data_IF_445051586532
#
_entry.id   IF_445051586532
#
_cell.length_a   1.000
_cell.length_b   1.000
_cell.length_c   1.000
_cell.angle_alpha   90.00
_cell.angle_beta   90.00
_cell.angle_gamma   90.00
#
_symmetry.space_group_name_H-M   'P 1'
#
loop_
_entity.id
_entity.type
_entity.pdbx_description
1 polymer ?
#
# COMPACT_ATOMS: atom_id res chain seq x y z
N UNK A 1 21.47 -7.57 -0.19
CA UNK A 1 20.70 -8.30 -1.15
C UNK A 1 19.93 -7.29 -1.51
N UNK A 2 18.95 -7.32 -2.27
CA UNK A 2 17.92 -5.86 -2.62
C UNK A 2 16.72 -7.19 -3.41
N UNK A 3 15.86 -7.29 -2.26
CA UNK A 3 14.89 -8.22 -2.67
C UNK A 3 14.15 -7.75 -3.59
N UNK A 4 13.92 -6.59 -3.87
CA UNK A 4 12.69 -6.40 -4.90
C UNK A 4 13.34 -6.29 -6.54
N UNK A 5 14.68 -6.23 -6.07
CA UNK A 5 15.76 -6.66 -7.37
C UNK A 5 15.73 -8.01 -7.49
N UNK A 6 15.86 -9.08 -6.77
CA UNK A 6 15.76 -10.50 -6.70
C UNK A 6 14.23 -10.98 -7.07
N UNK A 7 13.22 -10.38 -7.12
CA UNK A 7 11.87 -10.44 -7.03
C UNK A 7 11.60 -10.03 -8.79
N UNK A 8 12.02 -8.99 -8.57
CA UNK A 8 11.20 -8.05 -10.12
C UNK A 8 12.90 -9.00 -11.52
N UNK A 9 13.37 -9.90 -11.05
CA UNK A 9 14.48 -10.49 -11.86
C UNK A 9 15.78 -9.45 -12.52
N UNK A 10 16.01 -8.41 -12.19
CA UNK A 10 17.10 -7.39 -12.03
C UNK A 10 18.50 -7.70 -11.64
N UNK A 11 19.32 -8.08 -12.55
CA UNK A 11 20.59 -7.86 -12.58
C UNK A 11 21.02 -6.99 -11.47
N UNK A 12 22.53 -7.13 -11.14
CA UNK A 12 22.81 -6.33 -9.90
C UNK A 12 23.70 -5.47 -11.04
N UNK A 13 24.09 -3.99 -10.95
CA UNK A 13 24.42 -3.77 -12.15
C UNK A 13 24.04 -3.19 -13.52
N UNK A 14 23.03 -3.77 -13.47
CA UNK A 14 22.51 -3.46 -14.61
C UNK A 14 21.21 -2.39 -14.79
N UNK A 15 21.02 -2.11 -16.01
CA UNK A 15 20.67 -0.30 -16.60
C UNK A 15 19.59 -0.41 -15.38
N UNK A 16 18.16 -1.53 -15.22
CA UNK A 16 17.09 -1.08 -14.46
C UNK A 16 17.64 -0.78 -12.99
N UNK A 17 18.78 -1.74 -12.80
CA UNK A 17 19.31 -1.10 -11.83
C UNK A 17 20.19 -0.22 -10.99
N UNK A 18 21.18 0.19 -12.11
CA UNK A 18 21.61 1.63 -12.05
C UNK A 18 20.20 2.88 -11.78
N UNK A 19 19.30 2.98 -12.35
CA UNK A 19 18.06 3.58 -12.85
C UNK A 19 17.30 3.73 -11.50
N UNK A 20 17.38 2.62 -10.55
CA UNK A 20 16.98 2.81 -9.45
C UNK A 20 17.55 3.26 -8.19
N UNK A 21 19.11 3.95 -8.76
CA UNK A 21 20.12 4.14 -8.14
C UNK A 21 19.54 6.01 -8.00
N UNK A 22 18.46 6.64 -8.86
CA UNK A 22 18.24 7.77 -8.35
C UNK A 22 17.03 7.84 -7.32
N UNK A 23 17.08 7.02 -6.76
CA UNK A 23 16.37 6.51 -5.57
C UNK A 23 17.15 5.87 -4.27
N UNK A 24 17.94 5.69 -4.11
CA UNK A 24 19.16 5.34 -3.27
C UNK A 24 18.52 5.04 -1.93
N UNK A 25 18.05 5.50 -1.58
CA UNK A 25 17.26 5.36 0.22
C UNK A 25 15.83 4.33 -0.15
N UNK A 26 14.91 4.80 -1.09
CA UNK A 26 13.67 3.91 -1.15
C UNK A 26 14.20 2.38 -1.40
N UNK A 27 15.53 2.17 -2.68
CA UNK A 27 15.81 1.02 -2.71
C UNK A 27 15.87 0.54 -1.66
N UNK A 28 17.16 0.69 -0.38
CA UNK A 28 18.16 0.18 0.75
C UNK A 28 16.84 0.46 1.38
N UNK A 29 16.39 1.37 1.93
CA UNK A 29 15.13 1.19 2.84
C UNK A 29 13.78 0.07 2.46
N UNK A 30 13.45 -0.80 1.54
CA UNK A 30 12.62 -1.82 0.80
C UNK A 30 13.07 -2.76 1.35
N UNK A 31 14.65 -3.00 1.05
CA UNK A 31 15.63 -4.16 2.13
C UNK A 31 15.20 -4.48 3.54
N UNK A 32 15.68 -2.97 3.95
CA UNK A 32 15.64 -2.91 5.62
C UNK A 32 13.89 -2.92 5.88
N UNK A 33 13.14 -2.25 5.03
CA UNK A 33 11.54 -3.16 5.81
C UNK A 33 11.61 -4.34 5.24
N UNK A 34 11.75 -4.79 4.41
CA UNK A 34 11.43 -6.59 4.38
C UNK A 34 12.59 -7.51 5.60
N UNK A 35 13.46 -6.86 5.83
CA UNK A 35 14.41 -7.41 7.35
C UNK A 35 13.24 -7.00 8.69
N UNK A 36 12.83 -5.99 8.39
CA UNK A 36 12.12 -5.70 9.69
C UNK A 36 10.87 -6.65 10.32
N UNK A 37 10.30 -6.76 8.95
CA UNK A 37 8.85 -7.20 9.09
C UNK A 37 8.86 -8.47 8.91
N UNK A 38 9.76 -9.27 8.14
CA UNK A 38 9.73 -10.83 7.83
C UNK A 38 11.00 -11.01 8.45
N UNK A 39 11.98 -10.94 8.77
CA UNK A 39 13.57 -11.41 9.24
C UNK A 39 13.59 -10.60 10.62
N UNK A 40 12.86 -9.89 11.81
CA UNK A 40 13.20 -9.32 12.13
C UNK A 40 14.50 -10.26 13.77
N UNK A 41 15.33 -9.87 14.00
CA UNK A 41 15.99 -10.36 15.07
C UNK A 41 15.40 -10.93 16.44
N UNK A 42 13.73 -9.88 16.53
CA UNK A 42 13.72 -10.74 17.79
C UNK A 42 12.11 -10.80 17.03
N UNK A 43 11.65 -11.99 17.08
CA UNK A 43 10.18 -11.85 16.19
C UNK A 43 8.90 -11.56 17.55
N UNK A 44 8.69 -11.30 18.42
CA UNK A 44 8.22 -11.09 19.69
C UNK A 44 7.14 -12.14 19.70
N UNK A 45 5.80 -11.99 19.73
CA UNK A 45 4.50 -12.73 19.68
C UNK A 45 4.30 -12.94 18.19
N UNK A 46 4.30 -12.28 17.24
CA UNK A 46 4.69 -12.41 15.85
C UNK A 46 5.42 -13.25 14.83
N UNK A 47 5.38 -14.85 14.71
CA UNK A 47 6.38 -16.05 14.56
C UNK A 47 6.85 -15.41 12.80
N UNK A 48 7.75 -16.27 12.84
CA UNK A 48 8.37 -16.68 11.29
C UNK A 48 7.34 -17.16 10.53
N UNK A 49 6.51 -18.22 10.74
CA UNK A 49 5.66 -18.92 10.33
C UNK A 49 4.26 -17.76 9.92
N UNK A 50 3.98 -17.56 10.91
CA UNK A 50 2.61 -16.20 10.68
C UNK A 50 2.97 -15.33 9.81
N UNK A 51 4.07 -14.77 9.67
CA UNK A 51 4.70 -13.28 9.02
C UNK A 51 5.10 -14.14 7.41
N UNK A 52 5.27 -15.01 6.97
CA UNK A 52 5.27 -15.82 6.18
C UNK A 52 4.18 -16.37 5.54
N UNK A 53 3.41 -16.90 6.29
CA UNK A 53 2.34 -17.47 5.71
C UNK A 53 1.21 -16.18 4.99
N UNK A 54 1.21 -14.93 6.23
CA UNK A 54 0.45 -13.90 6.07
C UNK A 54 1.10 -13.36 4.63
N UNK A 55 2.96 -13.11 4.28
CA UNK A 55 3.25 -12.15 3.06
C UNK A 55 2.66 -13.28 1.98
N UNK A 56 2.63 -14.81 2.10
CA UNK A 56 2.35 -16.02 0.78
C UNK A 56 1.40 -15.28 0.15
N UNK A 57 0.02 -15.04 1.61
CA UNK A 57 -0.91 -14.94 1.05
C UNK A 57 -1.50 -13.56 0.70
N UNK A 58 -0.81 -12.64 1.05
CA UNK A 58 -1.09 -11.28 0.58
C UNK A 58 -0.61 -11.31 -1.01
N UNK A 59 0.80 -11.73 -1.09
CA UNK A 59 1.59 -11.94 -2.83
C UNK A 59 0.42 -12.44 -3.59
N UNK A 60 -0.13 -14.25 -2.96
CA UNK A 60 -1.24 -14.38 -3.68
C UNK A 60 -2.27 -13.84 -4.13
N UNK A 61 -2.83 -13.13 -3.40
CA UNK A 61 -4.51 -12.20 -3.57
C UNK A 61 -3.97 -11.16 -4.21
N UNK A 62 -2.55 -10.04 -4.73
CA UNK A 62 -2.00 -9.29 -5.40
C UNK A 62 -1.79 -10.10 -6.82
N UNK A 63 -1.85 -11.56 -6.91
CA UNK A 63 -1.80 -12.34 -8.18
C UNK A 63 -0.46 -11.68 -8.73
N UNK A 64 0.70 -11.66 -8.11
CA UNK A 64 2.64 -11.61 -8.36
C UNK A 64 2.63 -12.95 -8.17
N UNK A 65 2.85 -13.93 -9.11
CA UNK A 65 4.06 -15.13 -9.04
C UNK A 65 4.75 -14.78 -8.67
N UNK A 66 5.81 -14.39 -9.04
CA UNK A 66 7.23 -14.27 -8.30
C UNK A 66 7.07 -13.47 -6.84
N UNK A 67 6.60 -13.22 -6.31
CA UNK A 67 6.31 -12.84 -4.77
C UNK A 67 6.11 -13.96 -4.01
N UNK A 68 4.42 -14.72 -4.80
CA UNK A 68 4.07 -15.64 -3.97
C UNK A 68 4.91 -16.81 -3.65
N UNK A 69 5.79 -17.30 -4.93
CA UNK A 69 6.26 -18.34 -4.77
C UNK A 69 7.36 -18.18 -4.23
N UNK A 70 7.85 -16.99 -4.21
CA UNK A 70 9.38 -16.85 -2.92
C UNK A 70 8.64 -16.62 -1.33
N UNK A 71 7.85 -16.18 -0.74
CA UNK A 71 6.84 -16.58 0.67
C UNK A 71 6.46 -18.12 0.42
N UNK A 72 6.09 -18.52 -0.32
CA UNK A 72 5.86 -19.70 -0.15
C UNK A 72 6.79 -20.72 0.03
N UNK A 73 8.19 -20.32 -0.20
CA UNK A 73 9.45 -20.86 0.09
C UNK A 73 10.05 -20.93 1.03
N UNK A 74 9.60 -19.54 1.80
CA UNK A 74 10.59 -19.53 3.26
C UNK A 74 9.24 -19.86 3.83
N UNK A 75 8.21 -20.09 3.79
CA UNK A 75 6.88 -20.41 4.64
C UNK A 75 6.84 -22.05 4.65
N UNK A 76 7.35 -22.66 3.56
CA UNK A 76 7.98 -23.89 3.60
C UNK A 76 8.90 -24.12 4.42
N UNK A 77 10.21 -23.26 4.74
CA UNK A 77 10.80 -23.97 4.99
C UNK A 77 10.83 -23.64 6.83
N UNK A 78 9.99 -22.99 7.12
CA UNK A 78 9.36 -22.31 8.93
C UNK A 78 8.02 -23.45 9.23
N UNK A 79 7.61 -23.30 8.61
CA UNK A 79 5.99 -24.34 8.72
C UNK A 79 6.15 -25.33 8.53
N UNK A 80 4.98 -26.25 8.70
CA UNK A 80 4.72 -27.60 8.71
C UNK A 80 3.70 -27.34 7.32
N UNK A 81 3.34 -28.60 6.03
CA UNK A 81 2.74 -28.57 5.54
C UNK A 81 1.31 -28.35 5.15
N UNK A 82 0.87 -28.45 6.54
CA UNK A 82 -0.85 -28.56 6.77
C UNK A 82 -0.95 -26.70 6.61
N UNK A 83 0.12 -25.54 7.21
CA UNK A 83 0.06 -24.48 7.01
C UNK A 83 0.10 -23.83 5.81
N UNK A 84 1.47 -24.62 4.97
CA UNK A 84 0.90 -24.27 3.66
C UNK A 84 -0.15 -24.62 2.70
N UNK A 85 -0.48 -25.98 3.24
CA UNK A 85 -2.04 -26.10 2.43
C UNK A 85 -3.18 -25.25 2.52
N UNK A 86 -2.61 -24.82 4.20
CA UNK A 86 -4.00 -23.92 4.61
C UNK A 86 -4.06 -22.23 3.27
N UNK A 87 -2.24 -21.90 3.58
CA UNK A 87 -2.45 -20.62 2.94
C UNK A 87 -3.07 -20.55 1.08
N UNK A 88 -2.45 -21.78 0.82
CA UNK A 88 -3.21 -21.87 -0.98
C UNK A 88 -4.82 -21.89 -0.97
N UNK A 89 -5.19 -22.67 0.09
CA UNK A 89 -6.50 -22.74 -0.17
C UNK A 89 -7.39 -21.40 0.16
N UNK A 90 -6.80 -20.23 1.39
CA UNK A 90 -7.18 -19.74 1.59
C UNK A 90 -7.04 -18.13 0.63
N UNK A 91 -6.13 -18.57 0.00
CA UNK A 91 -5.56 -17.78 -1.33
C UNK A 91 -6.73 -17.55 -2.28
N UNK A 92 -7.16 -18.99 -2.56
CA UNK A 92 -7.81 -19.52 -3.70
C UNK A 92 -9.44 -18.93 -3.97
N UNK A 93 -9.44 -19.24 -1.97
CA UNK A 93 -11.25 -18.70 -1.43
C UNK A 93 -11.29 -17.44 -1.87
N UNK A 94 -9.76 -16.33 -1.34
CA UNK A 94 -9.67 -14.58 -1.24
C UNK A 94 -9.76 -14.31 -2.47
N UNK A 95 -9.35 -15.28 -3.51
CA UNK A 95 -8.80 -14.04 -4.80
C UNK A 95 -10.40 -13.24 -5.46
N UNK A 96 -10.07 -12.38 -5.35
CA UNK A 96 -11.13 -11.21 -5.96
C UNK A 96 -10.28 -9.83 -6.62
N UNK A 97 -11.04 -8.67 -6.55
CA UNK A 97 -10.57 -7.73 -7.16
C UNK A 97 -11.45 -6.57 -6.12
N UNK A 98 -9.70 -5.37 -6.31
CA UNK A 98 -9.86 -3.97 -5.45
C UNK A 98 -8.97 -2.67 -5.57
N UNK A 99 -9.08 -2.11 -5.55
CA UNK A 99 -10.31 -1.58 -3.98
C UNK A 99 -11.70 -1.64 -4.35
N UNK A 100 -12.22 -2.11 -3.93
CA UNK A 100 -14.07 -1.82 -3.63
C UNK A 100 -14.45 -1.58 -2.67
N UNK A 101 -15.17 -0.06 -2.45
CA UNK A 101 -16.08 -0.09 -1.17
C UNK A 101 -17.50 -0.91 -0.92
N UNK A 102 -17.44 -1.00 0.12
CA UNK A 102 -18.35 -1.92 0.26
C UNK A 102 -18.86 -3.29 -0.09
N UNK A 103 -17.73 -3.63 -0.81
CA UNK A 103 -17.24 -5.11 -0.87
C UNK A 103 -17.67 -6.36 0.03
N UNK A 104 -18.19 -7.87 0.05
CA UNK A 104 -18.60 -8.38 0.61
C UNK A 104 -17.20 -8.98 1.54
N UNK A 105 -17.70 -8.92 2.83
CA UNK A 105 -16.26 -9.75 3.77
C UNK A 105 -16.18 -11.09 3.51
N UNK A 106 -14.76 -11.40 2.86
CA UNK A 106 -14.87 -12.82 2.92
C UNK A 106 -13.86 -13.11 4.40
N UNK A 107 -14.10 -14.07 4.98
CA UNK A 107 -13.72 -14.99 6.24
C UNK A 107 -13.27 -16.18 5.68
N UNK A 108 -11.74 -16.41 6.80
CA UNK A 108 -11.00 -17.89 6.91
C UNK A 108 -11.19 -18.53 8.04
N UNK A 109 -11.85 -18.32 9.03
CA UNK A 109 -12.48 -19.15 9.82
C UNK A 109 -12.24 -20.94 9.88
N UNK A 110 -12.18 -21.63 8.78
CA UNK A 110 -12.89 -22.46 8.56
C UNK A 110 -11.84 -23.61 7.90
N UNK A 111 -10.50 -22.64 7.62
CA UNK A 111 -9.52 -23.36 7.19
C UNK A 111 -8.69 -24.15 7.21
N UNK A 112 -8.91 -25.49 7.24
CA UNK A 112 -8.12 -26.67 7.86
C UNK A 112 -6.36 -26.61 7.66
N UNK A 113 -5.64 -26.14 9.27
CA UNK A 113 -4.62 -26.59 8.99
C UNK A 113 -3.97 -24.60 9.85
N UNK A 114 -5.45 -23.73 9.66
CA UNK A 114 -5.27 -22.06 10.09
C UNK A 114 -5.80 -22.52 11.71
N UNK A 115 -4.83 -21.87 12.14
CA UNK A 115 -5.71 -21.55 14.09
C UNK A 115 -6.19 -20.28 13.60
N UNK A 116 -6.65 -20.01 14.80
CA UNK A 116 -7.92 -18.73 15.15
C UNK A 116 -7.13 -17.52 14.84
N UNK A 117 -5.19 -17.88 15.22
CA UNK A 117 -4.65 -16.28 15.20
C UNK A 117 -4.23 -15.75 13.35
N UNK A 118 -4.12 -17.19 12.98
CA UNK A 118 -3.51 -17.00 11.83
C UNK A 118 -4.88 -16.73 10.78
N UNK A 119 -6.47 -17.46 10.86
CA UNK A 119 -7.47 -17.44 10.47
C UNK A 119 -7.82 -15.84 10.45
N UNK A 120 -7.66 -14.53 11.84
CA UNK A 120 -8.12 -13.57 11.76
C UNK A 120 -6.79 -12.71 11.59
N UNK A 121 -5.87 -13.05 11.38
CA UNK A 121 -5.23 -12.67 10.35
C UNK A 121 -5.14 -12.38 8.71
N UNK A 122 -5.82 -13.38 8.21
CA UNK A 122 -5.60 -14.02 6.58
C UNK A 122 -7.45 -12.93 6.71
N UNK A 123 -8.35 -13.17 7.63
CA UNK A 123 -9.53 -11.69 7.52
C UNK A 123 -8.90 -10.68 7.42
N UNK A 124 -7.98 -10.07 7.94
CA UNK A 124 -7.53 -8.55 8.36
C UNK A 124 -6.53 -8.26 6.83
N UNK A 125 -6.06 -9.58 6.45
CA UNK A 125 -5.17 -9.13 5.50
C UNK A 125 -6.03 -9.37 3.69
N UNK A 126 -6.89 -9.65 3.77
CA UNK A 126 -8.10 -9.44 2.62
C UNK A 126 -8.53 -8.43 3.08
N UNK A 127 -9.20 -7.39 3.55
CA UNK A 127 -9.56 -6.08 4.07
C UNK A 127 -8.48 -5.14 3.99
N UNK A 128 -7.64 -5.45 4.23
CA UNK A 128 -6.63 -4.57 3.64
C UNK A 128 -6.03 -4.24 1.81
N UNK A 129 -6.19 -6.15 1.70
CA UNK A 129 -6.03 -6.13 0.34
C UNK A 129 -6.93 -5.47 -0.29
N UNK A 130 -8.51 -5.58 -0.27
CA UNK A 130 -9.16 -5.56 -1.51
C UNK A 130 -10.15 -4.09 -0.98
N UNK A 131 -10.15 -4.01 0.25
CA UNK A 131 -11.58 -2.79 0.70
C UNK A 131 -10.87 -2.08 1.92
N UNK A 132 -10.04 -1.77 1.93
CA UNK A 132 -8.98 -0.92 3.08
C UNK A 132 -10.20 0.06 3.90
N UNK A 133 -10.95 1.11 2.74
CA UNK A 133 -12.03 1.98 3.43
C UNK A 133 -12.95 1.62 4.01
N UNK A 134 -12.88 0.17 3.82
CA UNK A 134 -14.15 -0.64 4.68
C UNK A 134 -14.16 -1.24 6.33
N UNK A 135 -12.04 -1.27 6.26
CA UNK A 135 -12.38 -1.39 7.74
C UNK A 135 -12.89 -0.01 8.94
N UNK A 136 -13.08 -0.94 9.52
CA UNK A 136 -13.88 -0.46 11.27
C UNK A 136 -12.63 -0.46 12.50
N UNK A 137 -12.75 0.20 13.72
CA UNK A 137 -12.36 -0.40 15.25
C UNK A 137 -12.96 -2.05 15.71
N UNK A 138 -13.97 -2.53 15.06
CA UNK A 138 -14.12 -3.97 15.08
C UNK A 138 -13.21 -5.28 14.28
N UNK A 139 -12.63 -4.37 13.26
CA UNK A 139 -11.50 -4.95 12.46
C UNK A 139 -10.45 -5.31 13.42
N UNK A 140 -10.04 -4.62 14.57
CA UNK A 140 -9.13 -4.77 15.41
C UNK A 140 -9.27 -5.58 16.62
N UNK A 141 -10.41 -5.43 16.73
CA UNK A 141 -11.11 -6.11 18.38
C UNK A 141 -11.18 -7.27 17.82
N UNK A 142 -11.61 -8.13 16.46
CA UNK A 142 -11.56 -9.16 16.02
C UNK A 142 -9.90 -10.00 16.09
N UNK A 143 -9.11 -9.46 15.92
CA UNK A 143 -7.87 -9.24 16.04
C UNK A 143 -7.41 -9.53 17.52
N UNK A 144 -7.58 -9.01 18.31
CA UNK A 144 -7.36 -8.82 19.97
C UNK A 144 -8.11 -10.28 20.13
N UNK A 145 -8.98 -10.67 20.08
CA UNK A 145 -10.08 -11.86 20.69
C UNK A 145 -8.87 -13.29 20.35
N UNK A 146 -8.63 -12.90 19.07
CA UNK A 146 -7.91 -14.10 18.63
C UNK A 146 -6.31 -14.04 18.97
N UNK A 147 -6.26 -12.78 20.22
CA UNK A 147 -4.81 -13.25 20.90
C UNK A 147 -3.84 -12.48 19.83
N UNK A 148 -4.07 -11.12 19.03
CA UNK A 148 -2.91 -10.15 18.32
C UNK A 148 -3.03 -9.56 19.56
N UNK A 149 -1.73 -8.93 20.20
CA UNK A 149 -1.67 -7.35 21.14
C UNK A 149 -1.59 -6.23 20.46
N UNK A 150 -0.95 -5.07 21.10
CA UNK A 150 -1.21 -3.99 20.15
C UNK A 150 0.16 -3.59 19.11
N UNK A 151 1.10 -4.63 19.64
CA UNK A 151 2.20 -4.20 18.69
C UNK A 151 2.10 -5.20 17.72
N UNK A 152 1.86 -6.53 17.86
CA UNK A 152 1.41 -7.52 16.78
C UNK A 152 0.50 -7.01 15.95
N UNK A 153 -0.74 -6.16 16.35
CA UNK A 153 -1.85 -5.37 15.31
C UNK A 153 -0.79 -4.96 14.22
N UNK A 154 0.14 -3.96 14.61
CA UNK A 154 1.12 -2.64 14.15
C UNK A 154 1.64 -3.38 13.43
N UNK A 155 2.59 -4.20 13.71
CA UNK A 155 3.18 -5.26 13.11
C UNK A 155 2.69 -5.97 11.32
N UNK A 156 1.52 -6.62 12.24
CA UNK A 156 0.59 -6.86 10.97
C UNK A 156 0.25 -6.01 10.09
N UNK A 157 -0.02 -4.85 10.47
CA UNK A 157 -0.75 -3.63 9.48
C UNK A 157 0.61 -3.43 8.40
N UNK A 158 1.41 -3.42 9.38
CA UNK A 158 2.93 -2.48 8.77
C UNK A 158 2.90 -3.76 7.80
N UNK A 159 3.06 -4.79 7.71
CA UNK A 159 3.38 -6.53 6.96
C UNK A 159 2.74 -6.06 5.74
N UNK A 160 1.17 -5.97 5.81
CA UNK A 160 0.45 -6.50 4.81
C UNK A 160 0.60 -4.77 3.98
N UNK A 161 0.42 -3.85 4.68
CA UNK A 161 0.58 -2.47 3.75
C UNK A 161 2.07 -2.41 3.47
N UNK A 162 2.86 -2.95 3.47
CA UNK A 162 5.05 -3.09 2.89
C UNK A 162 4.44 -4.21 1.36
N UNK A 163 3.57 -5.07 2.40
CA UNK A 163 3.55 -6.21 0.66
C UNK A 163 3.24 -5.54 -0.22
N UNK A 164 1.65 -4.64 -0.48
CA UNK A 164 1.03 -3.67 -1.27
C UNK A 164 2.18 -2.96 -1.94
N UNK A 165 2.81 -2.58 -1.01
CA UNK A 165 4.03 -1.83 -2.10
C UNK A 165 4.98 -2.26 -2.42
N UNK A 166 5.27 -3.90 -2.06
CA UNK A 166 6.89 -4.10 -2.55
C UNK A 166 5.97 -5.14 -4.09
N UNK A 167 4.85 -5.50 -3.69
CA UNK A 167 4.47 -6.37 -5.13
C UNK A 167 4.03 -5.57 -6.08
N UNK A 168 3.89 -4.68 -5.79
CA UNK A 168 3.42 -3.38 -6.89
C UNK A 168 4.89 -2.97 -7.71
N UNK A 169 6.10 -2.42 -6.94
CA UNK A 169 7.26 -2.41 -7.13
C UNK A 169 7.78 -3.61 -8.28
N UNK A 170 7.38 -4.69 -7.99
CA UNK A 170 7.95 -5.75 -8.61
C UNK A 170 7.27 -6.03 -9.72
N UNK A 171 6.06 -6.19 -9.76
CA UNK A 171 5.23 -6.36 -10.77
C UNK A 171 5.47 -4.78 -11.70
N UNK A 172 5.56 -3.58 -11.26
CA UNK A 172 6.24 -2.52 -12.56
C UNK A 172 7.19 -2.81 -12.72
N UNK A 173 8.39 -2.84 -12.10
CA UNK A 173 9.87 -3.04 -12.93
C UNK A 173 9.72 -4.58 -13.69
N UNK A 174 9.01 -5.41 -13.57
CA UNK A 174 8.83 -6.76 -14.36
C UNK A 174 8.31 -6.27 -15.69
N UNK A 175 7.40 -5.43 -15.97
CA UNK A 175 6.55 -4.99 -16.89
C UNK A 175 7.61 -3.72 -17.80
N UNK A 176 8.64 -2.91 -16.96
CA UNK A 176 9.76 -2.26 -17.75
C UNK A 176 10.80 -3.09 -17.95
N UNK A 177 11.03 -4.39 -17.57
CA UNK A 177 11.84 -4.86 -17.91
C UNK A 177 11.97 -5.82 -18.37
N UNK A 178 10.84 -5.26 -19.94
CA UNK A 178 9.96 -6.68 -20.46
C UNK A 178 9.85 -8.10 -19.90
N UNK A 179 9.58 -8.40 -18.82
CA UNK A 179 9.53 -9.43 -18.31
C UNK A 179 7.73 -9.26 -17.59
N UNK A 180 6.71 -8.67 -17.24
CA UNK A 180 5.62 -8.23 -17.56
C UNK A 180 4.90 -10.06 -18.20
N UNK A 181 4.71 -10.78 -17.15
CA UNK A 181 3.48 -11.67 -18.00
C UNK A 181 2.86 -11.43 -19.25
N UNK A 182 3.09 -12.31 -20.17
CA UNK A 182 2.05 -11.65 -21.21
C UNK A 182 -0.15 -12.09 -20.61
N UNK A 183 -0.46 -11.76 -20.94
CA UNK A 183 -1.62 -11.52 -20.87
C UNK A 183 -2.16 -12.81 -21.89
N UNK A 184 -1.77 -14.10 -21.54
CA UNK A 184 -1.99 -15.13 -21.85
C UNK A 184 -2.14 -16.54 -20.87
N UNK A 185 -3.08 -16.67 -20.54
CA UNK A 185 -3.76 -17.63 -19.45
C UNK A 185 -3.85 -16.88 -18.27
N UNK A 186 -4.59 -15.67 -17.79
CA UNK A 186 -6.05 -15.45 -17.42
C UNK A 186 -7.37 -16.28 -17.49
N UNK A 187 -7.15 -17.72 -18.34
CA UNK A 187 -8.22 -18.38 -18.70
C UNK A 187 -8.72 -19.02 -17.26
N UNK A 188 -9.15 -18.57 -16.50
CA UNK A 188 -9.66 -19.02 -15.56
C UNK A 188 -10.57 -17.88 -13.99
N UNK A 189 -10.44 -16.59 -14.47
CA UNK A 189 -10.96 -15.34 -13.99
C UNK A 189 -12.44 -16.04 -14.44
N UNK A 190 -13.15 -16.50 -13.54
CA UNK A 190 -14.64 -16.63 -13.77
C UNK A 190 -15.25 -14.98 -13.89
N UNK A 191 -15.82 -14.52 -14.90
CA UNK A 191 -16.76 -13.78 -15.32
C UNK A 191 -17.49 -13.16 -14.30
N UNK A 192 -16.87 -11.98 -13.34
CA UNK A 192 -17.30 -11.42 -12.56
C UNK A 192 -18.51 -10.85 -12.59
N UNK A 193 -19.90 -11.79 -12.25
CA UNK A 193 -20.73 -11.29 -12.19
C UNK A 193 -20.91 -9.89 -11.93
N UNK A 194 -21.74 -9.41 -13.03
CA UNK A 194 -22.56 -7.49 -12.82
C UNK A 194 -22.96 -7.55 -11.62
N UNK A 195 -22.60 -6.94 -10.81
CA UNK A 195 -22.71 -6.15 -9.61
C UNK A 195 -23.24 -5.13 -10.59
N UNK A 196 -24.69 -5.23 -10.79
CA UNK A 196 -25.46 -4.57 -10.96
C UNK A 196 -25.79 -3.84 -9.30
N UNK A 197 -25.78 -2.26 -9.92
CA UNK A 197 -25.61 -1.21 -8.48
C UNK A 197 -27.14 -1.81 -7.86
N UNK A 198 -27.13 -2.07 -6.90
CA UNK A 198 -28.12 -2.60 -5.98
C UNK A 198 -28.38 -1.96 -5.04
N UNK A 199 -29.26 -1.40 -4.53
CA UNK A 199 -29.76 -0.55 -3.48
C UNK A 199 -29.34 -0.89 -2.32
N UNK A 200 -28.48 0.70 -1.72
CA UNK A 200 -27.97 0.67 -0.12
C UNK A 200 -28.85 0.18 1.03
N UNK A 201 -27.57 -1.25 1.33
CA UNK A 201 -28.44 -1.67 2.60
C UNK A 201 -27.49 -0.92 3.47
N UNK A 202 -28.86 -1.06 4.47
CA UNK A 202 -28.55 -0.37 5.75
C UNK A 202 -27.18 -0.17 6.47
N UNK A 203 -26.80 0.56 7.23
CA UNK A 203 -25.98 1.07 8.26
C UNK A 203 -24.94 -0.62 9.32
N UNK A 204 -25.77 -1.39 9.17
CA UNK A 204 -25.14 -2.29 9.86
C UNK A 204 -24.54 -4.25 9.06
N UNK A 205 -24.14 -3.92 7.29
CA UNK A 205 -23.71 -5.34 6.88
C UNK A 205 -22.52 -5.20 6.27
N UNK A 206 -21.63 -4.52 7.46
CA UNK A 206 -20.53 -3.86 6.80
C UNK A 206 -18.95 -4.69 8.07
N UNK A 207 -19.35 -5.79 8.32
CA UNK A 207 -18.99 -6.53 9.50
C UNK A 207 -19.34 -7.84 9.88
N UNK A 208 -18.64 -8.77 9.38
CA UNK A 208 -18.74 -10.71 9.78
C UNK A 208 -19.55 -10.90 11.22
N UNK A 209 -20.01 -9.75 11.66
CA UNK A 209 -19.90 -9.79 13.37
C UNK A 209 -18.81 -9.61 13.97
N UNK A 210 -17.96 -8.83 13.64
CA UNK A 210 -16.55 -8.47 14.92
C UNK A 210 -17.35 -7.17 15.37
N UNK A 211 -16.76 -7.12 16.50
CA UNK A 211 -16.96 -6.18 17.55
C UNK A 211 -15.73 -5.61 18.19
N UNK A 212 -15.64 -4.35 18.68
CA UNK A 212 -14.62 -3.74 19.65
C UNK A 212 -14.30 -4.49 20.35
N UNK A 213 -13.04 -4.79 20.90
CA UNK A 213 -12.69 -5.79 21.92
C UNK A 213 -11.37 -5.27 22.70
N UNK A 214 -11.19 -5.04 23.76
CA UNK A 214 -9.43 -5.46 24.46
C UNK A 214 -9.11 -4.11 24.03
N UNK A 215 -7.84 -3.50 23.47
CA UNK A 215 -7.41 -2.25 23.89
C UNK A 215 -7.89 -1.06 22.65
N UNK A 216 -8.83 -1.93 21.99
CA UNK A 216 -9.47 -0.73 20.94
C UNK A 216 -10.13 0.15 21.20
N UNK A 217 -10.18 1.33 20.67
CA UNK A 217 -10.71 2.68 21.29
C UNK A 217 -11.23 3.07 19.91
N UNK A 218 -13.04 3.91 20.23
CA UNK A 218 -13.51 4.09 19.24
C UNK A 218 -13.44 6.05 19.36
N UNK A 219 -12.76 6.65 18.85
CA UNK A 219 -12.15 7.88 19.48
C UNK A 219 -13.62 9.05 19.04
N UNK A 220 -13.71 9.61 19.67
CA UNK A 220 -14.65 10.75 19.26
C UNK A 220 -14.22 11.67 17.97
N UNK A 221 -14.61 11.69 16.58
CA UNK A 221 -14.11 11.99 15.47
C UNK A 221 -15.49 12.99 15.04
N UNK A 222 -15.16 14.28 13.85
CA UNK A 222 -15.50 14.73 12.60
C UNK A 222 -14.92 14.31 11.73
N UNK A 223 -16.08 13.17 11.29
CA UNK A 223 -15.33 12.32 10.43
C UNK A 223 -16.06 13.65 8.70
N UNK A 224 -14.91 13.23 7.97
CA UNK A 224 -15.31 14.42 6.88
C UNK A 224 -16.32 13.79 5.48
N UNK A 225 -16.89 14.68 5.14
CA UNK A 225 -18.52 14.52 4.28
C UNK A 225 -17.90 13.44 3.19
N UNK A 226 -16.43 13.68 3.01
CA UNK A 226 -16.35 13.04 1.40
C UNK A 226 -14.57 13.92 1.79
N UNK A 227 -13.52 13.79 0.13
CA UNK A 227 -12.54 14.13 -0.09
C UNK A 227 -12.74 15.93 0.09
N UNK A 228 -11.65 16.65 0.86
CA UNK A 228 -11.61 17.31 1.34
C UNK A 228 -10.19 18.44 0.66
N UNK A 229 -10.30 19.76 0.45
CA UNK A 229 -9.01 20.45 0.34
C UNK A 229 -8.28 21.51 1.26
N UNK A 230 -8.53 21.16 2.41
CA UNK A 230 -8.41 21.09 3.72
C UNK A 230 -7.81 20.37 4.65
N UNK A 231 -6.57 20.38 5.17
CA UNK A 231 -5.83 19.90 6.07
C UNK A 231 -7.33 18.69 7.16
N UNK A 232 -6.76 17.51 7.54
CA UNK A 232 -7.21 17.15 8.54
C UNK A 232 -6.67 16.74 9.46
N UNK A 233 -7.07 16.31 10.62
CA UNK A 233 -6.18 15.97 11.80
C UNK A 233 -6.64 14.05 11.73
N UNK A 234 -6.27 12.78 12.69
CA UNK A 234 -6.09 11.63 12.56
C UNK A 234 -6.69 11.19 13.68
N UNK A 235 -7.23 10.23 14.30
CA UNK A 235 -7.44 9.55 15.19
C UNK A 235 -6.89 8.25 15.59
N UNK A 236 -5.82 7.48 16.48
CA UNK A 236 -6.20 5.86 16.14
C UNK A 236 -7.17 5.44 16.97
N UNK A 237 -7.53 4.21 16.08
CA UNK A 237 -8.39 3.04 16.90
C UNK A 237 -7.30 1.94 17.95
N UNK A 238 -5.88 2.29 18.33
CA UNK A 238 -4.94 1.44 19.03
C UNK A 238 -4.32 3.06 19.75
N UNK A 239 -4.07 2.43 21.32
CA UNK A 239 -3.58 3.67 21.53
C UNK A 239 -2.03 4.31 21.21
N UNK A 240 -1.77 5.37 20.47
CA UNK A 240 -0.03 5.42 20.22
C UNK A 240 0.67 5.62 21.65
N UNK A 241 1.88 4.66 21.49
CA UNK A 241 3.13 5.26 22.93
C UNK A 241 2.95 6.54 23.34
N UNK A 242 2.63 6.90 24.43
CA UNK A 242 2.93 7.83 25.18
C UNK A 242 3.52 8.58 24.97
N UNK A 243 4.22 10.07 24.80
CA UNK A 243 5.25 10.71 24.52
C UNK A 243 6.17 10.67 25.58
N UNK A 244 6.10 10.68 26.69
CA UNK A 244 6.43 10.22 27.85
C UNK A 244 7.50 8.34 28.17
N UNK A 245 6.54 8.03 27.59
CA UNK A 245 6.88 6.96 27.65
C UNK A 245 8.01 6.21 26.30
N UNK A 246 8.16 6.92 25.38
CA UNK A 246 8.60 6.66 24.20
C UNK A 246 10.45 5.81 24.42
N UNK A 247 10.56 5.02 23.84
CA UNK A 247 12.34 4.78 23.97
C UNK A 247 12.92 5.57 23.17
N UNK A 248 14.30 5.65 23.67
CA UNK A 248 15.63 6.02 22.44
C UNK A 248 15.07 5.86 21.27
N UNK A 249 14.85 4.21 21.18
CA UNK A 249 15.09 3.83 19.72
C UNK A 249 13.59 4.15 18.99
N UNK A 250 12.28 4.32 19.31
CA UNK A 250 11.01 4.85 18.71
C UNK A 250 11.14 6.57 18.48
N UNK A 251 11.62 7.33 19.20
CA UNK A 251 12.18 8.62 19.14
C UNK A 251 13.19 8.66 18.05
N UNK A 252 14.02 7.84 17.69
CA UNK A 252 14.78 8.20 16.90
C UNK A 252 14.39 7.63 15.40
N UNK A 253 13.60 6.62 15.40
CA UNK A 253 13.09 5.78 14.28
C UNK A 253 11.84 7.36 13.89
N UNK A 254 11.51 8.28 14.55
CA UNK A 254 10.67 9.16 14.29
C UNK A 254 11.26 10.30 12.85
N UNK A 255 12.99 10.18 12.98
CA UNK A 255 13.60 10.93 11.76
C UNK A 255 13.64 12.54 11.96
N UNK A 256 12.71 12.79 12.47
CA UNK A 256 11.77 14.55 12.63
C UNK A 256 11.70 14.64 14.33
N UNK A 257 12.15 15.39 15.37
CA UNK A 257 11.20 15.46 16.55
C UNK A 257 10.28 16.13 16.38
N UNK A 258 9.74 16.55 15.60
CA UNK A 258 8.14 17.35 15.33
C UNK A 258 7.52 16.33 15.04
N UNK A 259 7.74 15.06 14.85
CA UNK A 259 6.83 13.90 14.45
C UNK A 259 6.57 13.31 15.91
N UNK A 260 6.94 13.33 17.19
CA UNK A 260 6.43 12.88 17.95
C UNK A 260 5.20 14.02 18.60
N UNK A 261 4.76 14.86 18.33
CA UNK A 261 3.02 15.32 18.26
C UNK A 261 2.10 14.42 17.41
N UNK A 262 3.11 13.83 16.75
CA UNK A 262 1.57 12.68 15.61
C UNK A 262 1.38 11.71 16.39
N UNK A 263 -0.08 11.55 16.81
CA UNK A 263 -0.68 10.00 17.13
C UNK A 263 -0.25 9.23 16.45
N UNK A 264 -0.11 9.55 14.80
CA UNK A 264 0.15 8.51 13.39
C UNK A 264 1.42 7.70 13.90
N UNK A 265 2.20 8.61 14.12
CA UNK A 265 3.84 7.94 14.17
C UNK A 265 4.19 7.62 15.28
N UNK A 266 3.71 8.13 16.65
CA UNK A 266 3.63 7.06 17.96
C UNK A 266 3.54 5.92 17.53
N UNK A 267 2.26 5.70 17.19
CA UNK A 267 1.39 4.32 16.89
C UNK A 267 2.48 3.62 16.13
N UNK A 268 2.96 3.72 15.21
CA UNK A 268 3.88 3.01 14.19
C UNK A 268 4.97 2.96 14.75
N UNK A 269 5.48 3.53 15.99
CA UNK A 269 6.65 3.57 16.72
C UNK A 269 6.84 2.14 17.50
N UNK A 270 5.54 1.87 17.54
CA UNK A 270 5.24 0.19 18.09
C UNK A 270 6.46 -0.85 17.36
N UNK A 271 6.63 -0.51 16.23
CA UNK A 271 7.61 -1.15 15.22
C UNK A 271 8.20 -0.41 14.43
N UNK A 272 9.53 0.07 16.03
CA UNK A 272 9.98 1.26 15.32
C UNK A 272 10.75 1.17 14.01
N UNK A 273 11.66 -0.29 13.69
CA UNK A 273 12.53 -0.01 12.42
C UNK A 273 11.59 -0.37 11.38
N UNK A 274 10.38 -0.90 10.88
CA UNK A 274 9.83 -0.89 9.97
C UNK A 274 9.59 0.77 9.89
N UNK A 275 8.92 1.76 11.22
CA UNK A 275 8.54 3.08 10.55
C UNK A 275 9.86 4.03 10.28
N UNK A 276 11.06 3.46 10.86
CA UNK A 276 12.04 4.16 10.34
C UNK A 276 12.38 4.14 8.72
N UNK A 277 12.37 2.67 8.66
CA UNK A 277 12.68 2.34 7.15
C UNK A 277 11.32 2.59 5.83
N UNK A 278 9.96 2.69 6.35
CA UNK A 278 9.36 3.53 5.63
C UNK A 278 9.43 4.92 5.54
N UNK A 279 9.91 5.52 6.60
CA UNK A 279 9.89 7.13 6.63
C UNK A 279 10.74 7.73 5.46
N UNK A 280 12.16 6.90 5.98
CA UNK A 280 13.19 7.21 4.51
C UNK A 280 13.07 6.75 3.15
N UNK A 281 12.21 6.17 3.21
CA UNK A 281 11.32 5.77 1.76
C UNK A 281 10.35 6.55 0.98
N UNK A 282 9.80 6.89 1.94
CA UNK A 282 8.88 8.11 1.90
C UNK A 282 9.78 9.62 1.63
N UNK A 283 10.97 9.99 2.34
CA UNK A 283 11.73 10.90 1.85
C UNK A 283 11.88 10.69 0.72
N UNK A 284 12.42 10.15 0.49
CA UNK A 284 13.55 9.54 -0.91
C UNK A 284 12.44 9.86 -2.00
N UNK A 285 11.34 8.85 -2.22
CA UNK A 285 10.40 9.13 -3.25
C UNK A 285 9.89 10.32 -3.38
N UNK A 286 9.48 11.23 -2.41
CA UNK A 286 8.98 12.69 -2.78
C UNK A 286 9.51 13.71 -2.90
N UNK A 287 10.67 13.74 -1.72
CA UNK A 287 11.62 14.78 -1.68
C UNK A 287 13.09 14.74 -2.67
N UNK A 288 13.48 13.69 -2.72
CA UNK A 288 14.34 13.43 -3.61
C UNK A 288 13.99 14.09 -5.12
N UNK A 289 15.11 15.36 -5.16
CA UNK A 289 15.03 16.05 -6.82
C UNK A 289 15.81 15.60 -7.82
N UNK A 290 16.64 14.50 -7.74
CA UNK A 290 17.58 14.22 -8.70
C UNK A 290 17.00 13.44 -9.68
N UNK A 291 16.64 14.09 -11.14
CA UNK A 291 15.91 13.41 -12.26
C UNK A 291 14.80 13.12 -12.09
N UNK A 292 14.21 12.44 -13.18
CA UNK A 292 12.97 11.17 -12.78
C UNK A 292 11.51 12.33 -13.04
N UNK A 293 10.60 11.96 -12.50
CA UNK A 293 9.21 12.79 -12.36
C UNK A 293 9.06 14.12 -11.74
N UNK A 294 8.42 15.05 -12.12
CA UNK A 294 9.04 15.87 -11.12
C UNK A 294 7.75 16.41 -9.85
N UNK A 295 7.83 16.98 -8.88
CA UNK A 295 7.18 16.93 -7.61
C UNK A 295 6.02 16.52 -7.98
N UNK A 296 5.24 17.77 -8.25
CA UNK A 296 4.07 18.02 -8.80
C UNK A 296 3.15 16.70 -9.07
N UNK A 297 3.92 16.25 -10.27
CA UNK A 297 3.42 14.84 -10.67
C UNK A 297 2.97 13.67 -9.86
N UNK A 298 4.43 13.50 -8.74
CA UNK A 298 4.57 12.47 -7.83
C UNK A 298 3.57 12.61 -6.80
N UNK A 299 3.11 13.94 -6.52
CA UNK A 299 2.33 14.10 -5.76
C UNK A 299 0.52 13.76 -6.62
N UNK A 300 0.31 14.12 -7.76
CA UNK A 300 -0.68 13.56 -8.54
C UNK A 300 -0.98 12.82 -8.26
N UNK A 301 -0.15 11.59 -8.51
CA UNK A 301 0.12 10.15 -8.41
C UNK A 301 -0.74 9.86 -7.15
N UNK A 302 -0.06 10.28 -6.02
CA UNK A 302 -0.34 9.98 -4.91
C UNK A 302 -1.84 10.64 -4.24
N UNK A 303 -2.25 11.65 -4.94
CA UNK A 303 -3.45 12.07 -4.77
C UNK A 303 -4.60 10.61 -5.43
N UNK A 304 -4.09 10.85 -6.87
CA UNK A 304 -5.44 9.38 -7.32
C UNK A 304 -5.14 8.25 -6.86
N UNK A 305 -4.18 7.36 -6.13
CA UNK A 305 -4.22 6.52 -5.41
C UNK A 305 -4.80 6.34 -4.10
N UNK A 306 -4.69 7.49 -3.61
CA UNK A 306 -5.56 8.11 -1.93
C UNK A 306 -7.07 8.36 -2.39
N UNK A 307 -7.68 8.77 -3.74
CA UNK A 307 -8.77 8.93 -4.02
C UNK A 307 -9.58 7.76 -3.94
N UNK A 308 -9.05 6.52 -4.89
CA UNK A 308 -9.00 4.94 -5.55
C UNK A 308 -9.23 4.53 -4.50
N UNK A 309 -8.53 4.49 -3.33
CA UNK A 309 -8.06 3.48 -2.24
C UNK A 309 -9.24 4.03 -0.45
N UNK A 310 -9.83 5.63 -1.14
CA UNK A 310 -10.75 6.03 0.37
C UNK A 310 -9.83 6.48 0.85
N UNK A 311 -8.86 7.25 1.04
CA UNK A 311 -7.97 7.79 2.11
C UNK A 311 -8.52 9.31 2.01
N UNK A 312 -9.34 9.84 2.48
CA UNK A 312 -9.30 10.99 2.49
C UNK A 312 -8.44 11.84 2.76
N UNK A 313 -7.49 11.32 4.06
CA UNK A 313 -6.57 12.48 5.02
C UNK A 313 -5.37 12.36 4.07
N UNK A 314 -4.75 11.21 3.38
CA UNK A 314 -3.86 11.11 2.46
C UNK A 314 -4.12 12.08 1.17
N UNK A 315 -5.47 12.10 0.65
CA UNK A 315 -6.32 13.19 -0.45
C UNK A 315 -5.72 14.24 -0.63
N UNK A 316 -6.06 14.71 0.82
CA UNK A 316 -6.40 16.29 1.52
C UNK A 316 -4.80 16.83 1.90
N UNK A 317 -3.76 16.20 2.03
CA UNK A 317 -2.52 16.66 2.14
C UNK A 317 -2.03 16.31 0.36
N UNK A 318 -1.89 15.43 0.03
CA UNK A 318 -1.17 15.47 -1.30
C UNK A 318 -1.77 16.50 -2.46
N UNK A 319 -3.56 16.17 -2.48
CA UNK A 319 -3.53 17.62 -3.44
C UNK A 319 -3.07 18.73 -3.37
N UNK A 320 -2.86 19.30 -1.85
CA UNK A 320 -2.57 20.27 -1.76
C UNK A 320 -1.13 20.70 -1.94
N UNK A 321 -0.58 19.47 -1.89
CA UNK A 321 1.62 19.59 -2.41
C UNK A 321 1.68 19.69 -3.88
N UNK A 322 0.62 18.93 -4.42
CA UNK A 322 0.38 18.88 -6.04
C UNK A 322 -0.12 20.11 -6.35
N UNK A 323 -0.58 21.35 -5.82
CA UNK A 323 -1.21 22.57 -5.89
C UNK A 323 0.45 23.55 -5.58
N UNK A 324 0.69 23.32 -4.31
CA UNK A 324 1.85 23.85 -3.67
C UNK A 324 3.22 23.92 -4.70
N UNK A 325 3.39 22.59 -5.53
CA UNK A 325 4.61 22.24 -6.37
C UNK A 325 4.37 22.94 -7.94
N UNK A 326 2.99 23.46 -7.96
CA UNK A 326 2.78 23.93 -9.32
C UNK A 326 1.79 23.28 -10.09
N UNK A 327 1.19 22.40 -9.35
CA UNK A 327 -0.23 21.69 -10.26
C UNK A 327 -1.56 22.64 -10.28
N UNK A 328 -2.29 22.44 -11.24
CA UNK A 328 -3.63 23.45 -11.66
C UNK A 328 -4.21 23.11 -10.38
N UNK A 329 -4.89 23.88 -9.33
CA UNK A 329 -5.75 23.87 -8.50
C UNK A 329 -7.02 23.26 -8.92
N UNK A 330 -7.63 23.89 -10.29
CA UNK A 330 -8.99 23.14 -10.19
C UNK A 330 -9.06 22.00 -10.69
N UNK A 331 -7.58 21.81 -11.59
CA UNK A 331 -7.82 19.94 -12.25
C UNK A 331 -7.53 19.14 -10.71
N UNK A 332 -6.81 19.44 -9.89
CA UNK A 332 -6.94 18.68 -8.59
C UNK A 332 -8.11 18.76 -7.78
N UNK A 333 -8.29 19.73 -7.49
CA UNK A 333 -9.93 19.85 -6.81
C UNK A 333 -11.18 19.00 -7.76
N UNK A 334 -11.68 19.07 -8.80
CA UNK A 334 -12.38 18.16 -9.57
C UNK A 334 -11.80 16.88 -9.49
N UNK A 335 -10.44 16.23 -9.47
CA UNK A 335 -10.11 15.34 -9.33
C UNK A 335 -10.29 14.52 -7.77
N UNK A 336 -10.47 15.23 -6.75
CA UNK A 336 -11.16 14.63 -5.28
C UNK A 336 -12.49 14.71 -5.47
N UNK A 337 -13.28 16.12 -6.11
CA UNK A 337 -14.55 15.80 -6.34
C UNK A 337 -15.71 14.78 -6.88
N UNK A 338 -14.81 14.52 -8.38
CA UNK A 338 -15.36 13.56 -9.31
C UNK A 338 -14.80 12.38 -9.55
N UNK A 339 -13.92 11.84 -8.82
CA UNK A 339 -13.04 10.87 -8.44
C UNK A 339 -12.25 11.03 -9.62
N UNK A 340 -11.85 9.61 -9.65
CA UNK A 340 -10.66 9.30 -10.36
C UNK A 340 -10.03 9.04 -12.34
N UNK A 341 -11.50 9.35 -12.76
CA UNK A 341 -12.41 8.99 -13.92
C UNK A 341 -12.29 10.41 -14.67
N UNK A 342 -12.30 11.52 -13.70
CA UNK A 342 -12.27 12.90 -14.21
C UNK A 342 -11.31 13.26 -15.42
N UNK A 343 -11.88 14.52 -16.20
CA UNK A 343 -10.72 14.75 -17.37
C UNK A 343 -9.60 15.45 -16.55
N UNK A 344 -8.45 15.65 -16.56
CA UNK A 344 -7.00 15.82 -15.99
C UNK A 344 -6.89 17.33 -16.57
N UNK A 345 -7.14 17.28 -17.87
CA UNK A 345 -6.72 18.87 -19.26
C UNK A 345 -5.55 18.17 -19.30
N UNK A 346 -4.66 17.18 -19.20
CA UNK A 346 -3.15 16.75 -20.13
C UNK A 346 -3.23 15.54 -20.17
N UNK A 347 -2.61 15.14 -21.66
CA UNK A 347 -2.27 14.20 -22.12
C UNK A 347 -1.13 13.27 -20.94
N UNK A 348 -0.22 13.82 -20.21
CA UNK A 348 0.61 13.14 -19.56
C UNK A 348 -0.40 12.78 -17.93
N UNK A 349 -0.77 13.69 -17.13
CA UNK A 349 -1.59 13.39 -16.11
C UNK A 349 -2.41 12.17 -16.53
N UNK A 350 -3.22 12.64 -17.48
CA UNK A 350 -4.22 11.25 -17.86
C UNK A 350 -3.25 9.88 -18.01
N UNK A 351 -2.39 9.84 -18.62
CA UNK A 351 -1.38 8.81 -18.44
C UNK A 351 -0.68 8.58 -16.85
N UNK A 352 -0.14 9.23 -15.75
CA UNK A 352 -0.19 9.21 -14.72
C UNK A 352 -1.16 8.31 -14.19
N UNK A 353 -2.27 9.43 -14.38
CA UNK A 353 -3.87 8.39 -13.40
C UNK A 353 -4.13 7.52 -13.88
N UNK A 354 -3.72 7.27 -15.21
CA UNK A 354 -4.75 5.74 -15.64
C UNK A 354 -3.26 4.39 -15.32
N UNK A 355 -2.25 4.81 -15.46
CA UNK A 355 -0.90 3.83 -14.85
C UNK A 355 -1.31 3.53 -13.15
N UNK A 356 -1.07 4.72 -12.59
CA UNK A 356 -1.71 4.42 -11.12
C UNK A 356 -2.69 3.90 -10.74
N UNK A 357 -3.77 3.96 -11.08
CA UNK A 357 -5.20 3.44 -11.39
C UNK A 357 -5.07 1.87 -11.69
N UNK A 358 -4.57 1.22 -12.86
CA UNK A 358 -4.34 0.49 -12.88
C UNK A 358 -3.23 -0.35 -11.58
N UNK A 359 -2.41 0.04 -11.64
CA UNK A 359 -1.11 -0.47 -10.58
C UNK A 359 -2.19 -0.60 -9.11
N UNK A 360 -2.88 0.33 -9.04
CA UNK A 360 -3.25 0.37 -7.63
C UNK A 360 -4.27 -1.15 -7.27
N UNK A 361 -5.73 -0.97 -8.53
CA UNK A 361 -6.64 -1.92 -8.31
C UNK A 361 -6.12 -3.20 -8.18
N UNK A 362 -5.42 -3.37 -9.41
CA UNK A 362 -4.74 -4.53 -9.35
C UNK A 362 -3.53 -4.81 -10.06
N UNK A 363 -2.18 -5.31 -9.41
CA UNK A 363 -0.88 -5.32 -10.42
C UNK A 363 -1.02 -5.66 -11.70
N UNK A 364 -1.11 -7.11 -11.91
CA UNK A 364 -1.31 -7.47 -12.97
C UNK A 364 -2.40 -6.67 -14.42
N UNK A 365 -2.70 -5.41 -14.20
CA UNK A 365 -3.55 -4.43 -15.14
C UNK A 365 -2.87 -3.48 -15.55
N UNK A 366 -1.87 -3.29 -14.57
CA UNK A 366 -0.13 -2.54 -15.07
C UNK A 366 0.64 -3.12 -15.78
N UNK A 367 0.00 -2.41 -17.44
CA UNK A 367 0.68 -3.22 -18.70
C UNK A 367 2.07 -2.00 -19.21
N UNK A 368 3.15 -2.53 -20.18
CA UNK A 368 3.76 -1.86 -21.09
C UNK A 368 2.80 -0.95 -21.81
N UNK A 369 1.58 -0.99 -22.15
CA UNK A 369 0.69 0.03 -23.03
C UNK A 369 0.41 1.30 -21.55
N UNK A 370 0.51 1.27 -20.12
CA UNK A 370 0.88 2.54 -19.29
C UNK A 370 2.29 3.12 -19.54
N UNK A 371 3.56 2.17 -19.23
CA UNK A 371 4.70 2.60 -19.48
C UNK A 371 4.70 3.52 -21.01
N UNK A 372 4.19 3.04 -22.19
CA UNK A 372 4.69 3.79 -23.21
C UNK A 372 3.34 4.85 -23.35
N UNK A 373 2.37 4.90 -22.87
CA UNK A 373 1.74 6.07 -22.78
C UNK A 373 2.33 7.33 -21.58
N UNK A 374 2.99 6.80 -20.56
CA UNK A 374 3.93 7.52 -19.85
C UNK A 374 5.15 8.54 -20.42
N UNK A 375 5.39 7.66 -21.55
CA UNK A 375 6.91 8.01 -22.12
C UNK A 375 6.22 8.70 -23.21
N UNK A 376 5.01 8.57 -24.07
CA UNK A 376 5.32 9.44 -24.98
C UNK A 376 4.34 10.59 -24.40
N UNK A 377 3.53 10.81 -23.59
CA UNK A 377 3.23 12.16 -22.74
C UNK A 377 4.13 13.13 -21.98
N UNK A 378 5.35 12.26 -21.30
CA UNK A 378 6.07 13.36 -20.87
C UNK A 378 6.76 13.94 -21.40
N UNK A 379 6.95 15.27 -20.93
CA UNK A 379 7.83 16.16 -21.01
C UNK A 379 9.59 16.29 -21.69
N UNK A 380 9.15 16.37 -23.39
CA UNK A 380 11.02 16.42 -23.59
C UNK A 380 10.74 14.77 -24.37
N UNK A 381 9.65 14.01 -24.84
CA UNK A 381 9.15 12.87 -25.00
C UNK A 381 10.20 12.33 -26.77
N UNK A 382 10.03 13.89 -27.48
CA UNK A 382 10.53 14.01 -29.00
C UNK A 382 11.85 13.51 -28.75
N UNK A 383 12.35 14.00 -28.04
CA UNK A 383 14.01 13.86 -28.19
C UNK A 383 14.57 12.67 -27.28
N UNK A 384 13.80 11.41 -27.48
CA UNK A 384 14.21 9.77 -26.91
C UNK A 384 14.76 9.18 -28.25
N UNK A 385 16.06 8.72 -28.14
CA UNK A 385 16.08 7.53 -28.85
C UNK A 385 16.43 6.24 -27.97
N UNK A 386 15.95 5.11 -28.15
CA UNK A 386 16.49 3.89 -27.57
C UNK A 386 18.48 3.88 -27.28
N UNK A 387 18.72 3.53 -26.42
CA UNK A 387 20.19 3.38 -25.99
C UNK A 387 20.78 4.70 -25.78
N UNK A 388 20.43 6.13 -25.51
CA UNK A 388 20.80 7.13 -25.12
C UNK A 388 20.41 7.94 -23.71
N UNK A 389 21.29 8.50 -23.41
CA UNK A 389 21.04 9.42 -21.71
C UNK A 389 19.41 9.39 -21.18
N UNK A 390 18.36 10.12 -22.82
CA UNK A 390 17.39 10.30 -22.70
C UNK A 390 16.56 9.15 -23.02
N UNK A 391 16.77 7.51 -22.70
CA UNK A 391 16.04 6.34 -21.97
C UNK A 391 16.53 6.24 -21.28
N UNK A 392 17.02 6.86 -20.47
CA UNK A 392 17.46 6.61 -18.89
C UNK A 392 16.78 7.31 -17.98
N UNK A 393 16.48 8.62 -18.45
CA UNK A 393 15.64 9.47 -18.23
C UNK A 393 13.70 9.32 -18.16
N UNK A 394 13.66 8.64 -19.84
CA UNK A 394 12.51 7.89 -19.65
C UNK A 394 12.25 6.78 -18.55
N UNK A 395 13.02 5.79 -18.27
CA UNK A 395 12.73 4.78 -17.16
C UNK A 395 12.62 5.29 -16.04
N UNK A 396 13.70 6.50 -15.54
CA UNK A 396 13.09 7.07 -14.15
C UNK A 396 12.55 8.20 -14.05
N UNK A 397 11.15 8.30 -14.99
CA UNK A 397 9.81 9.15 -14.66
C UNK A 397 9.32 7.82 -14.77
N UNK A 398 8.93 6.53 -15.09
CA UNK A 398 8.35 5.39 -15.01
C UNK A 398 8.76 4.99 -13.84
N UNK A 399 9.92 4.60 -13.00
CA UNK A 399 10.44 4.08 -11.42
C UNK A 399 9.76 4.94 -10.82
N UNK A 400 9.44 6.46 -11.15
CA UNK A 400 9.37 7.62 -9.69
C UNK A 400 7.49 7.19 -10.27
N UNK A 401 6.68 6.94 -10.81
CA UNK A 401 5.41 7.03 -11.32
C UNK A 401 4.98 5.31 -10.40
N UNK A 402 6.07 4.01 -11.12
CA UNK A 402 5.78 3.29 -10.00
C UNK A 402 6.04 3.25 -8.74
N UNK A 403 7.20 3.94 -8.07
CA UNK A 403 7.48 4.04 -6.56
C UNK A 403 6.45 4.52 -5.85
N UNK A 404 5.81 6.21 -6.42
CA UNK A 404 5.22 6.92 -5.30
C UNK A 404 3.66 6.29 -5.73
N UNK A 405 3.02 5.99 -6.99
CA UNK A 405 1.53 4.98 -6.77
C UNK A 405 2.18 3.71 -5.63
N UNK A 406 2.64 2.93 -5.55
CA UNK A 406 3.01 1.74 -4.86
C UNK A 406 3.44 2.18 -3.60
N UNK A 407 4.10 3.14 -2.86
CA UNK A 407 3.81 3.76 -1.68
C UNK A 407 2.65 4.23 -1.02
N UNK A 408 1.96 5.03 -1.72
CA UNK A 408 0.43 4.98 -1.66
C UNK A 408 -0.54 3.94 -1.19
N UNK A 409 -0.31 2.88 -1.50
CA UNK A 409 -0.81 2.22 -1.16
C UNK A 409 -0.24 1.21 -0.12
N UNK A 410 1.06 1.58 0.15
CA UNK A 410 0.99 1.02 2.02
C UNK A 410 0.51 2.18 2.46
N UNK A 411 0.64 3.81 2.53
CA UNK A 411 0.63 5.08 3.22
C UNK A 411 -1.04 4.99 3.27
N UNK A 412 -1.84 3.97 2.57
CA UNK A 412 -2.90 4.64 2.63
C UNK A 412 -4.17 3.61 3.69
N UNK A 413 -3.53 2.03 3.66
CA UNK A 413 -3.62 0.70 3.97
C UNK A 413 -3.43 1.31 5.58
N UNK A 414 -2.70 1.89 5.86
CA UNK A 414 -2.11 2.12 7.37
C UNK A 414 -2.99 3.42 7.80
N UNK A 415 -3.25 4.47 7.06
CA UNK A 415 -4.29 5.32 7.75
C UNK A 415 -5.35 4.63 7.89
N UNK A 416 -6.14 4.17 7.04
CA UNK A 416 -7.17 3.16 6.78
C UNK A 416 -7.81 2.66 8.02
N UNK A 417 -6.58 2.09 8.46
CA UNK A 417 -7.13 0.61 8.87
C UNK A 417 -6.52 0.49 10.61
N UNK A 418 -6.12 1.95 10.72
CA UNK A 418 -5.38 1.76 12.51
C UNK A 418 -5.71 3.00 12.61
N UNK A 419 -6.75 3.78 12.20
CA UNK A 419 -7.68 4.96 12.95
C UNK A 419 -8.29 5.85 11.60
N UNK A 420 -8.95 7.14 11.55
CA UNK A 420 -9.61 7.76 10.97
C UNK A 420 -9.65 8.97 10.84
N UNK A 421 -9.77 10.09 9.76
CA UNK A 421 -9.82 11.45 9.69
C UNK A 421 -10.27 12.01 10.58
N UNK A 422 -9.77 13.05 11.25
CA UNK A 422 -10.97 14.11 12.29
C UNK A 422 -10.75 15.30 11.25
N UNK A 423 -12.03 16.15 10.93
CA UNK A 423 -12.09 17.51 10.24
C UNK A 423 -11.45 18.58 11.80
N UNK A 424 -10.24 19.15 11.41
CA UNK A 424 -10.13 20.72 12.71
C UNK A 424 -11.08 21.15 13.57
N UNK A 425 -10.65 21.92 14.54
CA UNK A 425 -11.78 22.57 14.76
C UNK A 425 -12.50 23.67 14.08
N UNK A 426 -11.36 24.43 13.41
CA UNK A 426 -10.87 25.39 12.13
C UNK A 426 -12.04 25.35 11.32
N UNK A 427 -12.47 24.22 10.82
CA UNK A 427 -12.87 23.51 9.42
C UNK A 427 -14.41 22.93 9.84
N UNK A 428 -15.21 23.57 10.97
CA UNK A 428 -15.88 22.17 11.22
C UNK A 428 -17.23 23.75 11.47
#
# INVERSE_FOLDING_TARGET
MDIINQLAGIEPGGRLDEVRNLRPKAKQNAQATFTALLEPEDTGAFSYAERYAVAAFVAGLFQVPAAAEFYLDLLGDAAADDIVAAVRQATDRGATRGPAHDAGFVTFQDIDGADARLSAAFDFAHLLVFHPQDARPAALGHLEEAGWDADGIVSLAQLIAFLAFQVRVVHGLRVLGGKGDSAGNAAGANEAANVTEGESAGADSTSPGWHVAGDVIVPEVHAPEGFVNHSLGWKPWIPAVAKEDMTPQQIDALIKPERVDSEYFRLLARDPEALRARTETDLDIFYNTDGGMARAERELAATVVSRLNGCAYCASVHQARCVDEGGDREVVDRLLDEGVDTDLGSDYWSAIRNAAVALTRTPSEFTAKHIDAVRAAAPGAAAVSPGTESAGHADAVVIDLINCSSFFNWANRLMLTLGEPDVPRRFR
#
